data_IF_548599023965
#
_entry.id   IF_548599023965
#
_cell.length_a   1.000
_cell.length_b   1.000
_cell.length_c   1.000
_cell.angle_alpha   90.00
_cell.angle_beta   90.00
_cell.angle_gamma   90.00
#
_symmetry.space_group_name_H-M   'P 1'
#
loop_
_entity.id
_entity.type
_entity.pdbx_description
1 polymer ?
#
# COMPACT_ATOMS: atom_id res chain seq x y z
N UNK A 1 -22.55 4.71 -14.87
CA UNK A 1 -21.51 4.23 -14.03
C UNK A 1 -20.73 2.70 -14.66
N UNK A 2 -19.60 3.39 -15.17
CA UNK A 2 -18.84 2.09 -16.22
C UNK A 2 -18.89 0.96 -15.23
N UNK A 3 -19.24 -0.41 -15.81
CA UNK A 3 -18.96 -2.11 -15.71
C UNK A 3 -18.00 -1.88 -15.52
N UNK A 4 -17.09 -2.37 -14.66
CA UNK A 4 -15.75 -3.18 -14.52
C UNK A 4 -15.46 -4.20 -14.94
N UNK A 5 -14.58 -4.50 -16.14
CA UNK A 5 -13.88 -5.50 -17.14
C UNK A 5 -14.24 -7.05 -16.14
N UNK A 6 -14.21 -7.02 -14.62
CA UNK A 6 -14.16 -8.27 -14.16
C UNK A 6 -15.66 -8.34 -14.26
N UNK A 7 -16.94 -7.79 -14.14
CA UNK A 7 -18.19 -8.10 -14.27
C UNK A 7 -18.87 -8.66 -15.71
N UNK A 8 -17.60 -8.82 -16.22
CA UNK A 8 -18.01 -9.39 -17.83
C UNK A 8 -17.95 -10.96 -17.98
N UNK A 9 -19.13 -12.10 -18.44
CA UNK A 9 -18.91 -13.47 -18.03
C UNK A 9 -18.20 -13.69 -18.52
N UNK A 10 -16.83 -13.33 -18.62
CA UNK A 10 -15.66 -14.48 -19.22
C UNK A 10 -14.86 -15.40 -18.08
N UNK A 11 -14.25 -16.31 -19.36
CA UNK A 11 -13.22 -17.55 -18.21
C UNK A 11 -12.13 -16.07 -17.54
N UNK A 12 -11.33 -16.98 -16.32
CA UNK A 12 -10.14 -16.32 -15.53
C UNK A 12 -9.17 -15.89 -16.22
N UNK A 13 -9.05 -16.95 -17.16
CA UNK A 13 -7.95 -16.59 -17.96
C UNK A 13 -8.65 -15.04 -18.92
N UNK A 14 -9.22 -15.18 -19.56
CA UNK A 14 -9.55 -13.87 -20.09
C UNK A 14 -9.73 -12.28 -19.44
N UNK A 15 -10.12 -12.94 -18.55
CA UNK A 15 -10.13 -11.72 -17.49
C UNK A 15 -8.51 -11.31 -17.21
N UNK A 16 -7.98 -12.28 -16.86
CA UNK A 16 -6.46 -11.99 -16.38
C UNK A 16 -5.64 -10.84 -18.22
N UNK A 17 -5.98 -11.53 -18.96
CA UNK A 17 -5.74 -11.05 -20.11
C UNK A 17 -5.82 -9.47 -20.10
N UNK A 18 -7.10 -9.29 -20.13
CA UNK A 18 -7.35 -7.89 -20.13
C UNK A 18 -7.48 -7.17 -19.27
N UNK A 19 -6.91 -7.79 -18.15
CA UNK A 19 -6.10 -6.92 -17.00
C UNK A 19 -4.75 -6.70 -16.87
N UNK A 20 -4.10 -7.56 -17.59
CA UNK A 20 -2.65 -7.50 -18.08
C UNK A 20 -2.75 -6.44 -19.46
N UNK A 21 -3.31 -6.37 -20.33
CA UNK A 21 -3.52 -5.47 -21.49
C UNK A 21 -3.92 -3.77 -21.02
N UNK A 22 -4.48 -3.66 -19.61
CA UNK A 22 -4.26 -2.39 -19.30
C UNK A 22 -6.19 -2.18 -19.11
N UNK A 23 -7.04 -3.22 -19.65
CA UNK A 23 -8.39 -2.76 -19.74
C UNK A 23 -8.83 -2.55 -18.27
N UNK A 24 -9.99 -2.20 -18.00
CA UNK A 24 -10.61 -1.62 -16.36
C UNK A 24 -12.21 -1.47 -16.48
N UNK A 25 -12.37 -1.26 -17.47
CA UNK A 25 -13.54 -0.99 -17.87
C UNK A 25 -14.16 -1.98 -18.91
N UNK A 26 -15.64 -2.17 -18.52
CA UNK A 26 -16.11 -3.22 -19.85
C UNK A 26 -16.64 -2.29 -20.99
N UNK A 27 -16.27 -0.84 -21.09
CA UNK A 27 -16.87 -0.26 -22.28
C UNK A 27 -15.58 -0.35 -23.17
N UNK A 28 -13.97 -0.02 -22.31
CA UNK A 28 -13.11 -0.67 -23.17
C UNK A 28 -12.54 -1.83 -23.78
N UNK A 29 -12.98 -2.69 -23.51
CA UNK A 29 -13.04 -4.04 -23.65
C UNK A 29 -13.44 -4.78 -25.00
N UNK A 30 -13.48 -4.38 -26.34
CA UNK A 30 -13.92 -4.93 -27.23
C UNK A 30 -13.53 -6.50 -27.24
N UNK A 31 -14.34 -6.94 -27.50
CA UNK A 31 -14.79 -8.87 -27.82
C UNK A 31 -13.49 -9.43 -28.56
N UNK A 32 -13.27 -8.71 -29.09
CA UNK A 32 -11.65 -8.92 -30.18
C UNK A 32 -10.68 -9.17 -29.66
N UNK A 33 -10.32 -8.19 -29.04
CA UNK A 33 -9.25 -8.02 -27.93
C UNK A 33 -8.97 -9.16 -27.04
N UNK A 34 -10.16 -9.63 -26.18
CA UNK A 34 -10.21 -10.37 -25.48
C UNK A 34 -9.32 -11.90 -25.80
N UNK A 35 -10.01 -12.04 -27.37
CA UNK A 35 -9.96 -13.32 -27.75
C UNK A 35 -8.48 -13.54 -28.73
N UNK A 36 -7.86 -12.23 -28.69
CA UNK A 36 -6.54 -12.35 -29.82
C UNK A 36 -5.70 -13.45 -29.01
N UNK A 37 -4.96 -14.04 -29.92
CA UNK A 37 -3.55 -14.80 -28.58
C UNK A 37 -2.60 -13.79 -27.84
N UNK A 38 -1.87 -14.53 -26.66
CA UNK A 38 -1.39 -13.58 -26.47
C UNK A 38 0.02 -13.20 -27.32
N UNK A 39 0.27 -11.79 -26.96
CA UNK A 39 1.81 -11.13 -28.03
C UNK A 39 2.12 -12.13 -28.09
N UNK A 40 2.66 -13.16 -29.27
CA UNK A 40 3.96 -14.20 -28.97
C UNK A 40 5.05 -13.44 -28.01
N UNK A 41 4.88 -13.69 -26.81
CA UNK A 41 6.34 -13.47 -26.14
C UNK A 41 7.59 -13.55 -27.08
N UNK A 42 8.13 -12.83 -27.77
CA UNK A 42 9.87 -12.39 -27.95
C UNK A 42 10.74 -13.39 -27.67
N UNK A 43 12.04 -13.01 -27.94
CA UNK A 43 12.55 -13.79 -27.62
C UNK A 43 13.32 -13.10 -26.27
N UNK A 44 13.04 -11.51 -26.19
CA UNK A 44 13.45 -11.10 -25.07
C UNK A 44 12.31 -11.24 -23.82
N UNK A 45 11.58 -11.97 -23.55
CA UNK A 45 10.84 -12.31 -22.83
C UNK A 45 11.76 -13.28 -22.21
N UNK A 46 12.63 -13.54 -22.21
CA UNK A 46 13.96 -14.71 -22.05
C UNK A 46 13.77 -13.65 -19.71
N UNK A 47 13.72 -14.89 -19.09
CA UNK A 47 14.29 -14.75 -17.30
C UNK A 47 14.86 -13.75 -16.99
N UNK A 48 14.00 -13.21 -15.92
CA UNK A 48 14.64 -12.09 -15.48
C UNK A 48 15.89 -12.60 -14.88
N UNK A 49 17.21 -11.25 -15.09
CA UNK A 49 18.43 -11.32 -14.97
C UNK A 49 18.90 -12.23 -13.68
N UNK A 50 19.48 -13.47 -13.92
CA UNK A 50 19.79 -14.03 -12.78
C UNK A 50 21.02 -13.47 -11.65
N UNK A 51 20.07 -13.28 -10.61
CA UNK A 51 21.40 -12.18 -9.54
C UNK A 51 21.84 -13.34 -8.39
N UNK A 52 23.20 -13.61 -8.00
CA UNK A 52 23.30 -14.04 -7.03
C UNK A 52 22.90 -13.53 -5.25
N UNK A 53 23.02 -15.31 -4.64
CA UNK A 53 22.38 -14.80 -3.25
C UNK A 53 23.62 -13.77 -2.43
N UNK A 54 24.35 -13.65 -2.75
CA UNK A 54 25.40 -12.36 -2.31
C UNK A 54 24.70 -11.11 -2.79
N UNK A 55 24.38 -10.71 -4.04
CA UNK A 55 23.63 -9.60 -4.60
C UNK A 55 22.28 -9.62 -3.87
N UNK A 56 21.49 -10.44 -3.31
CA UNK A 56 20.43 -10.39 -2.57
C UNK A 56 20.60 -9.91 -1.42
N UNK A 57 21.34 -10.14 -0.84
CA UNK A 57 21.93 -10.33 0.72
C UNK A 57 22.61 -8.96 0.85
N UNK A 58 22.99 -8.44 -0.08
CA UNK A 58 23.21 -6.61 0.07
C UNK A 58 22.27 -5.91 -0.57
N UNK A 59 21.56 -6.18 -1.60
CA UNK A 59 20.47 -5.30 -1.53
C UNK A 59 19.34 -5.40 -0.39
N UNK A 60 18.92 -6.39 0.40
CA UNK A 60 18.44 -6.59 1.58
C UNK A 60 19.24 -5.86 2.72
N UNK A 61 20.60 -5.45 3.11
CA UNK A 61 21.11 -4.87 3.79
C UNK A 61 21.36 -3.59 3.35
N UNK A 62 21.23 -2.75 2.61
CA UNK A 62 20.78 -1.21 1.50
C UNK A 62 19.35 -0.86 1.20
N UNK A 63 18.90 -1.90 2.04
CA UNK A 63 16.87 -2.03 1.83
C UNK A 63 16.60 -0.76 2.88
N UNK A 64 16.31 0.68 2.46
CA UNK A 64 15.80 1.44 2.70
C UNK A 64 14.42 0.96 4.37
N UNK A 65 14.43 1.78 5.25
CA UNK A 65 13.06 1.16 6.24
C UNK A 65 12.22 2.67 6.67
N UNK A 66 11.25 2.51 7.09
CA UNK A 66 10.23 3.60 7.68
C UNK A 66 10.42 3.22 8.57
N UNK A 67 10.92 4.10 9.60
CA UNK A 67 11.25 4.09 11.06
C UNK A 67 9.52 4.18 11.89
N UNK A 68 9.41 2.97 12.95
CA UNK A 68 7.58 2.93 13.47
C UNK A 68 7.56 3.99 14.64
N UNK A 69 8.27 4.84 14.73
CA UNK A 69 8.67 5.65 16.01
C UNK A 69 8.60 5.22 17.24
N UNK A 70 8.30 3.77 17.39
CA UNK A 70 7.84 2.71 18.92
C UNK A 70 9.05 1.43 18.95
N UNK A 71 10.18 2.17 19.71
CA UNK A 71 10.92 1.50 19.92
C UNK A 71 11.17 0.30 20.40
N UNK A 72 10.03 -0.44 20.86
CA UNK A 72 9.82 -1.92 21.12
C UNK A 72 9.82 -2.54 19.88
N UNK A 73 8.66 -1.75 19.15
CA UNK A 73 8.58 -2.17 17.63
C UNK A 73 9.57 -2.45 16.55
N UNK A 74 10.51 -1.25 16.39
CA UNK A 74 11.74 -1.27 15.98
C UNK A 74 12.25 -2.31 15.92
N UNK A 75 12.58 -2.85 17.21
CA UNK A 75 13.85 -3.97 17.98
C UNK A 75 13.11 -5.26 17.39
N UNK A 76 11.86 -5.39 17.51
CA UNK A 76 11.45 -6.37 17.14
C UNK A 76 11.63 -6.54 15.25
N UNK A 77 11.54 -5.31 14.64
CA UNK A 77 11.87 -5.11 13.32
C UNK A 77 13.32 -4.98 12.75
N UNK A 78 14.21 -5.68 13.71
CA UNK A 78 15.87 -5.36 13.14
C UNK A 78 16.19 -3.94 13.45
N UNK A 79 15.81 -3.18 14.20
CA UNK A 79 16.22 -1.93 14.44
C UNK A 79 16.22 -1.16 13.77
N UNK A 80 15.24 -1.75 12.57
CA UNK A 80 14.82 -0.46 11.60
C UNK A 80 14.16 -0.19 10.59
N UNK A 81 13.13 -0.36 11.42
CA UNK A 81 11.47 -0.12 11.48
C UNK A 81 10.70 -1.17 9.50
N UNK A 82 9.71 -0.63 9.11
CA UNK A 82 8.97 -1.29 8.34
C UNK A 82 10.43 -0.85 7.18
N UNK A 83 10.39 -2.30 6.40
CA UNK A 83 11.36 -2.69 4.86
C UNK A 83 10.44 -1.47 3.47
N UNK A 84 11.25 -0.92 3.07
CA UNK A 84 10.42 -0.44 2.01
C UNK A 84 10.86 -1.22 0.83
N UNK A 85 9.98 -0.93 -0.28
CA UNK A 85 9.52 -1.86 -1.47
C UNK A 85 9.34 -3.47 -0.70
N UNK A 86 8.41 -3.19 0.45
CA UNK A 86 7.79 -4.67 0.86
C UNK A 86 6.66 -4.32 1.43
N UNK A 87 5.93 -4.95 1.13
CA UNK A 87 4.58 -5.38 2.25
C UNK A 87 4.56 -5.70 3.71
N UNK A 88 4.21 -4.81 4.75
CA UNK A 88 4.46 -5.87 5.80
C UNK A 88 2.81 -5.82 6.64
N UNK A 89 2.31 -7.26 7.08
CA UNK A 89 1.02 -7.29 7.37
C UNK A 89 0.91 -7.07 9.45
N UNK A 90 0.53 -6.20 10.12
CA UNK A 90 0.24 -5.90 11.69
C UNK A 90 -0.79 -6.03 11.79
N UNK A 91 -1.40 -7.52 12.83
CA UNK A 91 -2.76 -7.71 13.46
C UNK A 91 -2.81 -7.42 14.75
N UNK A 92 -3.63 -6.55 14.69
CA UNK A 92 -4.12 -5.41 16.00
C UNK A 92 -5.85 -5.73 16.73
N UNK A 93 -5.77 -5.59 17.35
CA UNK A 93 -7.14 -4.88 17.91
C UNK A 93 -7.80 -4.04 17.30
N UNK A 94 -9.26 -3.59 17.00
CA UNK A 94 -9.45 -2.84 16.02
C UNK A 94 -9.31 -1.43 16.44
N UNK A 95 -9.35 -0.80 17.92
CA UNK A 95 -8.74 0.25 18.73
C UNK A 95 -7.21 0.73 18.48
N UNK A 96 -6.14 -0.75 18.74
CA UNK A 96 -5.30 -0.41 18.78
C UNK A 96 -4.36 -0.30 16.97
N UNK A 97 -5.07 -0.89 16.41
CA UNK A 97 -4.89 -0.88 15.03
C UNK A 97 -4.57 0.63 14.50
N UNK A 98 -6.04 1.61 14.54
CA UNK A 98 -6.35 2.80 14.53
C UNK A 98 -4.69 3.76 15.02
N UNK A 99 -5.23 3.07 16.20
CA UNK A 99 -3.90 4.39 16.83
C UNK A 99 -2.57 4.13 16.41
N UNK A 100 -2.04 2.52 16.12
CA UNK A 100 -0.88 2.30 15.55
C UNK A 100 -0.57 2.56 14.23
N UNK A 101 -1.55 2.78 13.52
CA UNK A 101 -1.87 3.30 11.83
C UNK A 101 -1.49 4.84 11.79
N UNK A 102 -2.11 5.50 12.33
CA UNK A 102 -1.79 6.96 12.80
C UNK A 102 -0.47 7.41 13.43
N UNK A 103 0.32 6.74 14.38
CA UNK A 103 1.26 6.67 14.80
C UNK A 103 2.28 6.91 13.49
N UNK A 104 2.51 5.62 13.09
CA UNK A 104 3.04 5.59 11.67
C UNK A 104 3.10 6.36 10.43
N UNK A 105 2.12 6.77 10.41
CA UNK A 105 1.82 7.81 9.36
C UNK A 105 2.60 9.19 10.03
N UNK A 106 2.31 9.52 11.22
CA UNK A 106 3.48 10.42 11.65
C UNK A 106 5.20 10.28 11.70
N UNK A 107 5.23 9.23 12.18
CA UNK A 107 6.24 8.41 13.07
C UNK A 107 7.54 9.08 11.65
N UNK A 108 6.92 8.41 10.27
CA UNK A 108 7.64 8.44 8.58
C UNK A 108 8.07 9.84 8.45
N UNK A 109 7.78 10.75 9.43
CA UNK A 109 7.57 12.51 9.11
C UNK A 109 9.08 13.31 10.03
N UNK A 110 8.90 12.20 11.02
CA UNK A 110 10.56 12.69 11.62
C UNK A 110 11.65 12.71 11.56
N UNK A 111 12.26 13.31 12.00
CA UNK A 111 13.93 13.36 11.25
C UNK A 111 14.49 11.71 11.03
N UNK A 112 14.73 11.25 10.20
CA UNK A 112 14.94 9.77 10.03
C UNK A 112 16.76 9.55 10.86
N UNK A 113 16.94 8.42 11.83
CA UNK A 113 18.53 8.59 12.05
C UNK A 113 19.10 8.77 10.33
N UNK A 114 20.40 8.91 10.79
CA UNK A 114 21.35 10.31 9.29
C UNK A 114 21.58 9.66 8.37
N UNK A 115 20.36 8.42 7.65
CA UNK A 115 20.99 7.27 6.40
C UNK A 115 19.52 7.42 5.68
N UNK A 116 18.70 7.62 5.79
CA UNK A 116 17.45 7.88 4.84
C UNK A 116 17.09 8.50 4.81
N UNK A 117 16.62 9.06 3.11
CA UNK A 117 16.13 9.52 2.29
C UNK A 117 14.40 10.08 2.66
N UNK A 118 14.04 11.70 3.39
CA UNK A 118 12.89 11.66 3.69
C UNK A 118 11.92 11.83 2.80
N UNK A 119 11.04 10.33 2.57
CA UNK A 119 9.66 10.74 1.93
C UNK A 119 9.15 10.61 3.43
N UNK A 120 8.71 12.18 3.79
CA UNK A 120 7.77 12.22 5.07
C UNK A 120 5.84 12.10 4.90
N UNK A 121 5.51 12.35 3.46
CA UNK A 121 4.03 11.44 3.28
C UNK A 121 4.02 10.58 3.49
N UNK A 122 2.63 10.66 4.23
CA UNK A 122 2.15 8.80 4.29
C UNK A 122 0.38 8.86 3.18
N UNK A 123 0.24 7.56 3.03
CA UNK A 123 -1.36 7.50 2.48
C UNK A 123 -1.93 6.63 2.99
N UNK A 124 -3.42 7.05 3.71
CA UNK A 124 -3.78 6.17 4.65
C UNK A 124 -5.30 5.81 4.05
N UNK A 125 -5.12 4.55 3.86
CA UNK A 125 -6.03 3.89 3.60
C UNK A 125 -7.62 3.72 4.51
N UNK A 126 -8.97 4.12 4.36
CA UNK A 126 -9.42 3.83 5.54
C UNK A 126 -10.57 3.38 4.95
N UNK A 127 -10.46 1.73 5.45
CA UNK A 127 -12.16 0.94 4.66
C UNK A 127 -12.57 0.90 5.98
N UNK A 128 -13.06 0.98 7.35
CA UNK A 128 -13.57 0.59 8.46
C UNK A 128 -14.07 2.01 8.68
N UNK A 129 -13.99 3.09 8.13
CA UNK A 129 -14.27 4.50 9.17
C UNK A 129 -13.77 4.48 10.76
N UNK A 130 -12.29 3.88 10.69
CA UNK A 130 -11.55 3.98 12.05
C UNK A 130 -10.87 5.37 12.29
N UNK A 131 -10.10 6.39 10.81
CA UNK A 131 -9.76 6.91 10.87
C UNK A 131 -10.39 8.81 12.02
N UNK A 132 -9.75 8.89 12.73
CA UNK A 132 -10.44 10.18 12.81
C UNK A 132 -9.40 11.25 12.95
N UNK A 133 -9.55 12.67 12.43
CA UNK A 133 -9.36 13.74 12.60
C UNK A 133 -8.77 14.34 13.71
N UNK A 134 -9.44 14.16 15.01
CA UNK A 134 -9.30 14.29 16.36
C UNK A 134 -8.04 13.55 16.94
N UNK A 135 -8.09 12.49 16.69
CA UNK A 135 -7.17 11.48 16.80
C UNK A 135 -6.04 11.72 16.59
N UNK A 136 -6.09 11.97 15.20
CA UNK A 136 -4.58 12.38 14.43
C UNK A 136 -4.38 13.76 14.90
N UNK A 137 -4.73 14.35 15.09
CA UNK A 137 -4.66 16.24 16.01
C UNK A 137 -4.05 15.85 17.05
N UNK A 138 -4.57 14.83 17.84
CA UNK A 138 -4.49 14.74 19.05
C UNK A 138 -2.79 13.66 19.19
N UNK A 139 -2.48 13.30 18.63
CA UNK A 139 -1.67 12.42 18.31
C UNK A 139 -0.59 12.86 17.41
N UNK A 140 -0.26 13.69 16.62
CA UNK A 140 0.43 14.63 16.10
C UNK A 140 1.17 15.66 17.08
N UNK A 141 0.12 16.58 18.05
CA UNK A 141 0.49 17.25 19.02
C UNK A 141 1.48 15.81 20.57
N UNK A 142 0.92 15.19 20.94
CA UNK A 142 1.71 14.21 21.17
C UNK A 142 3.10 14.05 20.82
N UNK A 143 3.40 13.73 19.71
CA UNK A 143 4.31 13.36 18.74
C UNK A 143 5.29 14.75 19.08
N UNK A 144 4.89 15.80 18.64
CA UNK A 144 5.81 16.83 18.78
C UNK A 144 6.07 17.32 19.64
N UNK A 145 5.50 17.17 20.76
CA UNK A 145 5.60 17.28 22.35
C UNK A 145 6.81 16.65 22.65
N UNK A 146 7.13 15.52 22.08
CA UNK A 146 8.54 14.24 22.51
C UNK A 146 9.84 14.77 22.47
N UNK A 147 9.50 15.68 21.17
CA UNK A 147 11.08 16.35 20.74
C UNK A 147 11.25 17.77 21.26
N UNK A 148 12.67 17.65 21.18
CA UNK A 148 13.25 18.74 21.80
C UNK A 148 12.28 20.52 21.07
N UNK A 149 12.78 21.58 21.55
CA UNK A 149 12.03 22.81 20.72
C UNK A 149 12.20 22.62 19.59
N UNK A 150 13.73 22.87 19.15
CA UNK A 150 14.61 23.09 18.13
C UNK A 150 14.37 22.23 17.09
N UNK A 151 13.46 20.98 17.46
CA UNK A 151 13.23 19.95 16.17
C UNK A 151 11.61 19.61 16.12
N UNK A 152 11.23 20.22 16.96
CA UNK A 152 9.28 20.39 17.38
C UNK A 152 8.69 20.67 16.04
N UNK A 153 8.18 19.50 15.29
CA UNK A 153 7.42 19.75 14.21
C UNK A 153 6.40 21.02 14.38
N UNK A 154 5.59 21.35 13.33
CA UNK A 154 4.38 22.30 13.99
C UNK A 154 3.32 20.77 13.59
N UNK A 155 2.65 20.54 14.20
CA UNK A 155 1.47 19.71 13.90
C UNK A 155 0.57 19.37 12.79
N UNK A 156 0.18 20.74 12.54
CA UNK A 156 -0.93 20.94 11.33
C UNK A 156 0.01 20.80 9.89
N UNK A 157 1.40 20.79 9.94
CA UNK A 157 1.77 20.46 8.47
C UNK A 157 2.34 19.11 8.79
N UNK A 158 2.06 18.63 10.09
CA UNK A 158 2.06 16.91 10.10
C UNK A 158 0.99 16.47 9.79
N UNK A 159 0.06 16.88 9.95
CA UNK A 159 -1.54 16.64 9.32
C UNK A 159 -1.45 16.62 7.62
N UNK A 160 -1.05 17.77 7.05
CA UNK A 160 -1.02 18.23 5.89
C UNK A 160 -0.17 17.12 4.83
N UNK A 161 0.82 16.41 5.64
CA UNK A 161 1.41 15.05 4.64
C UNK A 161 0.88 13.92 4.86
N UNK A 162 -0.32 13.96 5.53
CA UNK A 162 -1.33 12.43 5.61
C UNK A 162 -2.54 12.42 4.38
N UNK A 163 -2.32 11.76 3.16
CA UNK A 163 -3.29 11.73 2.51
C UNK A 163 -4.16 10.79 2.83
N UNK A 164 -5.72 11.11 2.89
CA UNK A 164 -6.45 10.21 3.42
C UNK A 164 -7.41 9.57 2.14
N UNK A 165 -8.01 8.49 1.94
CA UNK A 165 -8.38 7.94 0.89
C UNK A 165 -9.32 6.75 1.55
N UNK A 166 -10.80 7.04 1.24
CA UNK A 166 -11.82 5.74 2.05
C UNK A 166 -12.49 5.05 1.05
N UNK A 167 -12.69 3.97 1.43
CA UNK A 167 -13.13 2.80 0.18
C UNK A 167 -13.57 1.68 1.50
N UNK A 168 -15.16 1.29 1.24
CA UNK A 168 -15.82 0.90 2.34
C UNK A 168 -16.39 -0.56 1.60
N UNK A 169 -16.38 -0.76 0.51
CA UNK A 169 -16.55 -1.93 0.00
C UNK A 169 -15.41 -2.67 -1.09
N UNK A 170 -15.51 -3.93 -0.98
CA UNK A 170 -14.31 -5.04 -1.79
C UNK A 170 -13.96 -3.94 -2.96
N UNK A 171 -14.57 -3.92 -3.86
CA UNK A 171 -14.80 -3.19 -5.53
C UNK A 171 -13.92 -2.12 -5.31
N UNK A 172 -14.29 -1.10 -4.31
CA UNK A 172 -13.54 0.10 -4.00
C UNK A 172 -12.30 0.06 -3.60
N UNK A 173 -12.20 -1.15 -2.85
CA UNK A 173 -10.75 -0.92 -2.31
C UNK A 173 -9.60 -1.32 -3.26
N UNK A 174 -10.30 -2.65 -4.25
CA UNK A 174 -9.62 -3.01 -5.64
C UNK A 174 -9.19 -1.97 -6.38
N UNK A 175 -10.20 -1.07 -6.94
CA UNK A 175 -10.46 0.24 -8.10
C UNK A 175 -9.25 1.29 -7.49
N UNK A 176 -9.57 1.42 -6.09
CA UNK A 176 -8.28 2.39 -4.96
C UNK A 176 -6.97 1.52 -5.59
N UNK A 177 -6.85 0.67 -5.09
CA UNK A 177 -5.37 0.44 -5.01
C UNK A 177 -4.65 -0.34 -6.71
N UNK A 178 -5.79 -0.23 -7.14
CA UNK A 178 -5.24 -0.21 -8.96
C UNK A 178 -5.01 1.09 -9.10
N UNK A 179 -5.37 2.58 -8.89
CA UNK A 179 -5.51 3.55 -9.44
C UNK A 179 -4.24 4.21 -8.70
N UNK A 180 -4.21 3.77 -7.21
CA UNK A 180 -2.70 4.62 -6.96
C UNK A 180 -1.67 4.81 -7.23
N UNK A 181 -1.02 3.61 -8.34
CA UNK A 181 -0.42 4.19 -8.96
C UNK A 181 -0.24 5.57 -9.69
N UNK A 182 -0.58 6.00 -10.04
CA UNK A 182 -1.17 7.61 -10.60
C UNK A 182 -0.71 8.73 -9.57
N UNK A 183 -1.22 8.30 -7.99
CA UNK A 183 -1.07 9.54 -6.62
C UNK A 183 0.34 9.32 -6.94
N UNK A 184 0.68 8.03 -6.54
CA UNK A 184 2.03 8.02 -6.22
C UNK A 184 3.03 8.63 -6.89
N UNK A 185 2.95 8.35 -8.14
CA UNK A 185 3.65 9.27 -9.70
C UNK A 185 3.42 11.04 -9.35
N UNK A 186 2.35 11.17 -8.49
CA UNK A 186 2.53 12.53 -8.54
C UNK A 186 2.88 13.05 -7.22
N UNK A 187 3.15 12.40 -6.08
CA UNK A 187 3.41 12.12 -4.85
C UNK A 187 4.89 11.60 -4.42
N UNK A 188 6.13 11.57 -4.98
CA UNK A 188 7.14 11.30 -4.56
C UNK A 188 7.87 11.35 -3.47
N UNK A 189 7.29 12.20 -2.80
CA UNK A 189 7.67 12.70 -1.31
C UNK A 189 6.81 11.44 -0.58
N UNK A 190 5.72 10.22 -1.05
CA UNK A 190 5.26 9.55 -0.05
C UNK A 190 6.18 8.14 0.53
N UNK A 191 6.16 7.85 1.39
CA UNK A 191 7.27 6.62 1.89
C UNK A 191 6.66 5.89 2.68
N UNK A 192 5.36 5.68 2.71
CA UNK A 192 4.38 4.79 3.15
C UNK A 192 2.78 4.90 2.70
N UNK A 193 2.57 3.81 2.36
CA UNK A 193 0.85 3.46 1.96
C UNK A 193 0.41 2.14 3.33
N UNK A 194 -0.33 2.28 3.69
CA UNK A 194 -1.11 2.25 5.11
C UNK A 194 -2.85 2.04 4.85
N UNK A 195 -3.33 0.83 4.51
CA UNK A 195 -4.73 0.03 4.48
C UNK A 195 -4.98 -0.73 5.92
N UNK A 196 -6.14 0.54 6.42
CA UNK A 196 -6.86 0.27 7.63
C UNK A 196 -8.46 -0.21 7.28
N UNK A 197 -9.00 -1.25 7.03
CA UNK A 197 -7.58 -2.64 6.92
C UNK A 197 -7.82 -3.31 5.59
N UNK A 198 -6.82 -3.86 5.39
CA UNK A 198 -7.35 -4.75 4.10
C UNK A 198 -8.27 -5.94 4.10
N UNK A 199 -8.89 -6.62 5.28
CA UNK A 199 -9.27 -7.75 5.32
C UNK A 199 -11.31 -7.24 5.63
N UNK A 200 -11.86 -5.91 6.12
CA UNK A 200 -12.49 -5.83 6.19
C UNK A 200 -13.33 -5.68 4.78
N UNK A 201 -13.07 -5.15 4.17
CA UNK A 201 -14.05 -4.60 3.03
C UNK A 201 -14.41 -6.34 2.49
N UNK A 202 -13.74 -7.00 2.41
CA UNK A 202 -13.62 -8.51 1.95
C UNK A 202 -14.64 -9.41 2.68
N UNK A 203 -14.65 -9.37 4.12
CA UNK A 203 -15.39 -9.94 4.96
C UNK A 203 -16.28 -9.44 5.14
N UNK A 204 -17.06 -7.86 5.32
CA UNK A 204 -18.38 -7.75 5.06
C UNK A 204 -18.80 -8.10 3.52
N UNK A 205 -18.25 -7.72 2.55
CA UNK A 205 -18.74 -8.16 1.14
C UNK A 205 -19.11 -9.89 1.01
N UNK A 206 -18.43 -10.45 1.44
CA UNK A 206 -18.44 -11.77 1.04
C UNK A 206 -18.10 -12.83 2.18
N UNK A 207 -19.76 -12.65 2.92
CA UNK A 207 -19.28 -13.58 4.72
C UNK A 207 -19.11 -14.89 4.88
N UNK A 208 -19.76 -15.46 3.69
CA UNK A 208 -19.99 -16.96 3.82
C UNK A 208 -18.67 -17.80 2.22
N UNK A 209 -17.98 -16.72 1.98
CA UNK A 209 -18.14 -16.77 0.05
C UNK A 209 -15.99 -16.87 0.44
N UNK A 210 -15.72 -17.41 1.25
CA UNK A 210 -14.27 -17.80 1.77
C UNK A 210 -13.12 -17.76 0.55
N UNK A 211 -13.85 -18.45 -0.66
CA UNK A 211 -12.84 -18.57 -1.40
C UNK A 211 -12.46 -17.00 -2.50
N UNK A 212 -13.71 -16.62 -2.59
CA UNK A 212 -13.38 -14.96 -3.23
C UNK A 212 -13.13 -14.47 -2.48
N UNK A 213 -13.00 -14.47 -0.98
CA UNK A 213 -12.78 -13.60 0.28
C UNK A 213 -11.32 -13.87 -0.25
N UNK A 214 -10.39 -14.86 -0.38
CA UNK A 214 -9.26 -15.40 -0.65
C UNK A 214 -8.62 -15.10 -2.21
N UNK A 215 -9.58 -14.87 -2.57
CA UNK A 215 -9.29 -14.44 -4.29
C UNK A 215 -8.90 -12.91 -4.23
N UNK A 216 -9.37 -12.48 -3.52
CA UNK A 216 -9.51 -10.94 -3.24
C UNK A 216 -9.03 -9.95 -2.40
N UNK A 217 -8.12 -10.96 -1.48
CA UNK A 217 -7.14 -10.57 -0.74
C UNK A 217 -6.09 -10.87 -1.15
N UNK A 218 -5.42 -12.36 -2.56
CA UNK A 218 -4.76 -12.14 -3.04
C UNK A 218 -4.22 -11.19 -4.12
N UNK A 219 -5.17 -10.58 -4.79
CA UNK A 219 -5.33 -9.37 -5.57
C UNK A 219 -4.89 -8.22 -4.96
N UNK A 220 -5.46 -7.92 -3.89
CA UNK A 220 -4.88 -6.46 -2.94
C UNK A 220 -3.82 -6.93 -2.70
N UNK A 221 -3.07 -8.21 -2.13
CA UNK A 221 -1.69 -8.19 -2.06
C UNK A 221 -0.67 -7.83 -2.87
N UNK A 222 -1.61 -8.42 -4.23
CA UNK A 222 -0.41 -8.07 -5.61
C UNK A 222 -0.20 -7.06 -5.82
N UNK A 223 -1.77 -6.28 -5.64
CA UNK A 223 -1.24 -5.05 -6.04
C UNK A 223 -0.34 -3.83 -5.19
N UNK A 224 -1.04 -4.02 -3.52
CA UNK A 224 0.59 -3.53 -2.76
C UNK A 224 2.24 -3.86 -3.19
N UNK A 225 2.08 -5.17 -3.20
CA UNK A 225 3.31 -5.57 -3.50
C UNK A 225 3.96 -4.93 -4.51
N UNK A 226 3.03 -4.63 -5.71
CA UNK A 226 3.71 -4.38 -6.91
C UNK A 226 3.57 -2.57 -6.84
N UNK A 227 2.94 -1.80 -6.23
CA UNK A 227 2.90 -0.48 -5.89
C UNK A 227 4.04 0.12 -4.73
N UNK A 228 4.36 -1.10 -3.69
CA UNK A 228 5.31 -1.18 -2.89
C UNK A 228 7.02 -1.14 -3.93
N UNK A 229 6.77 -2.38 -4.43
CA UNK A 229 8.66 -2.32 -4.96
C UNK A 229 8.60 -1.21 -6.00
N UNK A 230 7.60 -0.70 -7.00
CA UNK A 230 7.67 0.12 -8.14
C UNK A 230 7.86 1.78 -7.47
N UNK A 231 7.29 1.96 -6.47
CA UNK A 231 7.85 3.48 -6.00
C UNK A 231 8.52 3.51 -4.85
N UNK A 232 9.16 2.16 -4.46
CA UNK A 232 10.17 2.00 -3.45
C UNK A 232 9.43 2.32 -1.95
N UNK A 233 8.12 2.11 -1.72
CA UNK A 233 7.73 2.38 -0.57
C UNK A 233 7.15 1.94 0.50
N UNK A 234 7.10 1.79 2.12
CA UNK A 234 6.76 0.80 2.28
C UNK A 234 5.24 0.34 2.59
N UNK A 235 4.91 -0.77 2.46
CA UNK A 235 3.20 -0.76 2.49
C UNK A 235 2.50 -1.63 3.02
#
# INVERSE_FOLDING_TARGET
>A
MSRPVLSLRLPAAAHTRLLRAGFREAADADADAALAPPPELGPSALLPPARTAAELARQLREQPHVATGLPALDALLGARGLPTAAVSELVAHPAAAAALCLRLCLATQLPPPAQQPGRPAAVYVDTAGAFSARAAACAASAIARQLPPAARPDPAAMLARIHVFRAYAAHELIALLASLDRVLRSRPDVGLLLVNSVSWPFLASFPDDVLRRQAMHAEAARLLAALASRHRIAA
#
